data_IF_680305109441
#
_entry.id   IF_680305109441
#
_cell.length_a   1.000
_cell.length_b   1.000
_cell.length_c   1.000
_cell.angle_alpha   90.00
_cell.angle_beta   90.00
_cell.angle_gamma   90.00
#
_symmetry.space_group_name_H-M   'P 1'
#
loop_
_entity.id
_entity.type
_entity.pdbx_description
1 polymer ?
#
# COMPACT_ATOMS: atom_id res chain seq x y z
N UNK A 1 -5.14 24.14 -10.54
CA UNK A 1 -5.43 24.68 -9.22
C UNK A 1 -7.11 24.91 -8.76
N UNK A 2 -7.89 25.18 -9.26
CA UNK A 2 -9.16 25.96 -9.28
C UNK A 2 -10.43 25.10 -8.98
N UNK A 3 -9.49 23.47 -9.45
CA UNK A 3 -10.68 22.32 -9.39
C UNK A 3 -10.47 21.70 -7.55
N UNK A 4 -8.77 22.05 -7.02
CA UNK A 4 -8.47 21.47 -6.22
C UNK A 4 -8.68 22.47 -4.89
N UNK A 5 -8.86 23.55 -5.14
CA UNK A 5 -9.27 24.28 -4.47
C UNK A 5 -11.38 24.46 -3.82
N UNK A 6 -11.92 23.42 -4.80
CA UNK A 6 -12.89 23.31 -4.79
C UNK A 6 -13.48 22.14 -3.53
N UNK A 7 -12.65 21.12 -3.88
CA UNK A 7 -13.31 19.96 -3.14
C UNK A 7 -12.91 19.85 -1.16
N UNK A 8 -12.26 21.07 -0.98
CA UNK A 8 -12.33 21.69 0.45
C UNK A 8 -13.44 22.64 0.92
N UNK A 9 -14.93 22.40 0.02
CA UNK A 9 -15.90 23.23 0.21
C UNK A 9 -16.92 21.93 0.50
N UNK A 10 -17.89 22.83 1.46
CA UNK A 10 -18.79 22.25 2.72
C UNK A 10 -19.69 21.48 1.88
N UNK A 11 -19.90 21.50 0.09
CA UNK A 11 -20.90 21.18 -0.80
C UNK A 11 -20.08 20.51 -2.01
N UNK A 12 -19.29 19.79 -1.81
CA UNK A 12 -18.71 19.12 -2.98
C UNK A 12 -19.49 17.96 -3.15
N UNK A 13 -19.93 18.08 -4.91
CA UNK A 13 -20.68 16.91 -5.43
C UNK A 13 -19.57 15.95 -5.75
N UNK A 14 -20.69 14.60 -6.32
CA UNK A 14 -20.00 13.89 -6.49
C UNK A 14 -19.21 13.74 -8.05
N UNK A 15 -19.51 14.31 -8.98
CA UNK A 15 -18.53 14.59 -10.22
C UNK A 15 -17.70 15.50 -10.03
N UNK A 16 -17.41 16.42 -9.23
CA UNK A 16 -16.04 17.02 -8.58
C UNK A 16 -15.47 16.48 -8.10
N UNK A 17 -15.64 15.60 -7.09
CA UNK A 17 -14.96 14.90 -6.35
C UNK A 17 -13.98 13.64 -7.89
N UNK A 18 -15.14 13.14 -8.27
CA UNK A 18 -14.23 12.62 -9.44
C UNK A 18 -13.07 13.17 -10.44
N UNK A 19 -13.77 14.25 -11.07
CA UNK A 19 -12.82 14.94 -11.24
C UNK A 19 -11.62 15.78 -11.30
N UNK A 20 -11.96 15.63 -9.75
CA UNK A 20 -10.58 16.23 -8.76
C UNK A 20 -9.31 15.14 -8.60
N UNK A 21 -9.94 13.74 -8.59
CA UNK A 21 -9.26 12.60 -8.63
C UNK A 21 -8.91 12.26 -9.74
N UNK A 22 -9.38 12.26 -11.32
CA UNK A 22 -8.50 12.51 -12.06
C UNK A 22 -7.25 13.37 -12.30
N UNK A 23 -7.77 14.30 -12.31
CA UNK A 23 -6.96 15.71 -12.33
C UNK A 23 -5.35 15.36 -11.01
N UNK A 24 -5.88 15.07 -10.09
CA UNK A 24 -4.83 15.02 -9.68
C UNK A 24 -3.80 13.29 -9.91
N UNK A 25 -4.41 12.51 -10.35
CA UNK A 25 -3.71 10.96 -10.97
C UNK A 25 -2.80 11.98 -12.44
N UNK A 26 -3.48 12.42 -13.12
CA UNK A 26 -2.59 13.47 -14.48
C UNK A 26 -1.56 14.39 -13.39
N UNK A 27 -2.11 15.02 -12.75
CA UNK A 27 -1.00 15.83 -12.38
C UNK A 27 0.15 14.91 -11.64
N UNK A 28 -0.15 14.20 -11.10
CA UNK A 28 1.00 13.30 -10.22
C UNK A 28 1.78 12.07 -11.50
N UNK A 29 1.73 12.40 -12.63
CA UNK A 29 2.17 11.49 -13.64
C UNK A 29 3.12 12.28 -14.06
N UNK A 30 3.26 13.46 -14.01
CA UNK A 30 4.55 14.72 -15.00
C UNK A 30 5.65 14.70 -13.43
N UNK A 31 6.17 14.02 -13.60
CA UNK A 31 7.63 13.90 -12.88
C UNK A 31 8.14 14.90 -12.67
N UNK A 32 8.62 15.37 -13.89
CA UNK A 32 9.47 17.49 -14.11
C UNK A 32 8.41 17.97 -13.36
N UNK A 33 7.24 18.06 -13.49
CA UNK A 33 6.21 19.09 -12.45
C UNK A 33 6.58 18.77 -11.35
N UNK A 34 6.36 17.84 -10.56
CA UNK A 34 6.55 16.95 -9.15
C UNK A 34 8.26 17.73 -8.83
N UNK A 35 9.30 17.19 -9.21
CA UNK A 35 10.59 17.10 -9.13
C UNK A 35 10.90 18.81 -9.18
N UNK A 36 10.55 19.73 -9.74
CA UNK A 36 10.68 21.46 -10.23
C UNK A 36 10.40 21.72 -8.87
N UNK A 37 9.41 21.83 -8.04
CA UNK A 37 9.22 21.89 -6.85
C UNK A 37 8.50 21.25 -5.77
N UNK A 38 9.26 20.43 -4.40
CA UNK A 38 9.42 19.81 -3.73
C UNK A 38 7.26 20.15 -2.65
N UNK A 39 7.07 21.18 -2.83
CA UNK A 39 6.21 21.80 -2.22
C UNK A 39 4.63 21.09 -3.02
N UNK A 40 4.91 21.23 -4.06
CA UNK A 40 4.08 20.20 -5.50
C UNK A 40 3.31 19.04 -4.15
N UNK A 41 4.61 18.21 -4.52
CA UNK A 41 4.03 17.22 -3.70
C UNK A 41 2.89 17.06 -2.18
N UNK A 42 3.44 17.98 -1.82
CA UNK A 42 2.47 18.20 -0.41
C UNK A 42 1.89 18.49 -0.88
N UNK A 43 1.16 19.56 -1.99
CA UNK A 43 -0.08 19.94 -2.38
C UNK A 43 -0.56 18.80 -2.89
N UNK A 44 -0.11 17.73 -3.60
CA UNK A 44 -0.63 16.62 -4.19
C UNK A 44 -1.34 15.79 -3.19
N UNK A 45 -0.36 15.30 -2.10
CA UNK A 45 -0.74 14.80 -0.86
C UNK A 45 -1.78 15.15 -0.14
N UNK A 46 -2.37 16.37 0.46
CA UNK A 46 -3.00 17.17 0.71
C UNK A 46 -4.64 17.24 0.13
N UNK A 47 -4.65 17.32 -1.26
CA UNK A 47 -5.54 17.43 -2.16
C UNK A 47 -6.50 15.91 -2.42
N UNK A 48 -5.12 14.80 -2.34
CA UNK A 48 -5.86 13.66 -2.35
C UNK A 48 -6.82 13.56 -0.95
N UNK A 49 -6.15 13.75 0.42
CA UNK A 49 -6.22 13.22 1.40
C UNK A 49 -8.08 14.31 1.52
N UNK A 50 -8.34 15.77 0.45
CA UNK A 50 -9.18 15.97 0.29
C UNK A 50 -10.56 15.24 -0.29
N UNK A 51 -9.78 14.49 -1.37
CA UNK A 51 -10.84 13.77 -2.11
C UNK A 51 -11.03 12.61 -1.58
N UNK A 52 -10.21 11.71 -0.56
CA UNK A 52 -10.92 10.63 0.30
C UNK A 52 -11.69 11.26 1.07
N UNK A 53 -11.53 11.91 1.40
CA UNK A 53 -12.08 13.04 2.99
C UNK A 53 -14.10 13.21 2.18
N UNK A 54 -14.27 13.31 1.48
CA UNK A 54 -15.19 13.47 0.56
C UNK A 54 -16.10 11.88 0.82
N UNK A 55 -15.67 10.49 0.68
CA UNK A 55 -15.99 9.50 1.00
C UNK A 55 -17.00 8.62 -0.02
N UNK A 56 -16.88 9.29 -1.63
CA UNK A 56 -17.19 8.90 -2.44
C UNK A 56 -16.54 7.16 -2.73
N UNK A 57 -17.82 6.40 -2.53
CA UNK A 57 -17.47 5.00 -2.49
C UNK A 57 -17.40 4.49 -4.14
N UNK A 58 -16.89 4.79 -4.93
CA UNK A 58 -16.77 4.75 -6.71
C UNK A 58 -15.25 4.04 -7.15
N UNK A 59 -15.79 3.24 -8.12
CA UNK A 59 -14.59 2.69 -8.87
C UNK A 59 -13.72 4.13 -9.20
N UNK A 60 -14.93 5.42 -10.03
CA UNK A 60 -14.00 6.41 -10.59
C UNK A 60 -13.33 7.40 -9.38
N UNK A 61 -13.35 7.16 -8.46
CA UNK A 61 -12.30 7.82 -7.33
C UNK A 61 -11.69 7.26 -7.40
N UNK A 62 -12.11 5.67 -6.75
CA UNK A 62 -10.71 4.46 -6.15
C UNK A 62 -9.82 4.87 -7.05
N UNK A 63 -9.90 4.39 -8.43
CA UNK A 63 -9.02 3.77 -9.25
C UNK A 63 -7.79 5.06 -9.82
N UNK A 64 -7.93 6.33 -9.73
CA UNK A 64 -7.45 7.76 -9.69
C UNK A 64 -6.63 8.19 -8.34
N UNK A 65 -7.11 7.57 -7.45
CA UNK A 65 -6.45 7.46 -5.63
C UNK A 65 -5.16 6.54 -6.09
N UNK A 66 -5.98 5.00 -6.54
CA UNK A 66 -4.59 4.42 -7.04
C UNK A 66 -3.37 4.82 -8.09
N UNK A 67 -3.93 5.35 -9.00
CA UNK A 67 -3.10 5.60 -9.72
C UNK A 67 -2.08 6.87 -9.31
N UNK A 68 -2.61 7.83 -8.54
CA UNK A 68 -1.91 8.65 -7.96
C UNK A 68 -0.83 8.45 -7.03
N UNK A 69 -0.93 7.35 -5.89
CA UNK A 69 0.55 6.78 -5.44
C UNK A 69 1.04 5.77 -6.61
N UNK A 70 0.23 4.89 -7.15
CA UNK A 70 1.58 4.76 -7.84
C UNK A 70 2.53 5.57 -8.77
N UNK A 71 2.15 6.85 -8.80
CA UNK A 71 2.99 7.84 -9.33
C UNK A 71 3.85 8.76 -8.42
N UNK A 72 3.22 8.95 -7.71
CA UNK A 72 4.03 9.47 -6.61
C UNK A 72 5.19 8.44 -6.00
N UNK A 73 5.46 7.17 -6.02
CA UNK A 73 5.89 6.00 -5.86
C UNK A 73 7.11 6.00 -7.23
N UNK A 74 7.16 6.81 -8.04
CA UNK A 74 7.95 6.81 -9.32
C UNK A 74 8.79 7.69 -9.06
N UNK A 75 8.64 8.76 -8.18
CA UNK A 75 9.29 9.84 -7.78
C UNK A 75 10.76 9.58 -7.45
N UNK A 76 12.08 10.30 -8.00
CA UNK A 76 12.92 10.07 -7.27
C UNK A 76 12.85 9.90 -5.49
N UNK A 77 13.48 9.15 -5.23
CA UNK A 77 13.40 8.98 -3.55
C UNK A 77 13.89 9.90 -2.71
N UNK A 78 14.84 11.03 -3.52
CA UNK A 78 15.17 11.73 -2.17
C UNK A 78 14.88 13.09 -2.67
N UNK A 79 13.59 13.22 -3.03
CA UNK A 79 12.92 14.35 -3.81
C UNK A 79 11.11 14.59 -2.66
N UNK A 80 10.98 13.70 -1.76
CA UNK A 80 10.23 13.45 -0.36
C UNK A 80 11.45 14.10 0.69
N UNK A 81 11.12 15.63 0.52
CA UNK A 81 11.66 16.49 1.92
C UNK A 81 11.88 15.43 3.49
N UNK A 82 10.27 15.07 3.71
CA UNK A 82 9.90 14.28 4.93
C UNK A 82 9.11 13.40 4.15
N UNK A 83 9.93 11.69 3.85
CA UNK A 83 9.41 10.68 3.24
C UNK A 83 8.37 10.08 4.01
N UNK A 84 8.40 10.07 5.45
CA UNK A 84 7.69 9.50 6.82
C UNK A 84 6.77 10.55 6.87
N UNK A 85 6.30 11.75 6.65
CA UNK A 85 5.50 12.38 6.85
C UNK A 85 4.14 11.93 5.98
N UNK A 86 4.79 12.71 4.70
CA UNK A 86 4.45 12.37 3.31
C UNK A 86 3.54 11.23 2.96
N UNK A 87 4.85 10.73 2.60
CA UNK A 87 4.31 9.02 2.36
C UNK A 87 3.40 8.24 2.84
N UNK A 88 3.85 9.00 4.84
CA UNK A 88 2.29 7.89 5.59
C UNK A 88 1.37 8.18 5.40
N UNK A 89 1.08 9.49 5.05
CA UNK A 89 -0.31 10.35 4.37
C UNK A 89 -0.23 9.95 3.33
N UNK A 90 0.21 9.79 2.59
CA UNK A 90 -0.44 9.29 1.25
C UNK A 90 -0.71 7.54 1.35
N UNK A 91 -0.21 7.06 1.79
CA UNK A 91 -0.50 5.44 2.36
C UNK A 91 -1.52 5.69 3.24
N UNK A 92 -2.02 6.13 4.22
CA UNK A 92 -3.44 6.55 4.98
C UNK A 92 -4.41 6.98 3.93
N UNK A 93 -4.15 7.82 2.94
CA UNK A 93 -5.20 8.37 2.24
C UNK A 93 -5.64 6.95 1.43
N UNK A 94 -4.94 6.28 0.81
CA UNK A 94 -4.88 4.87 -0.40
C UNK A 94 -5.74 4.04 0.60
N UNK A 95 -5.15 3.33 2.28
CA UNK A 95 -6.13 2.80 3.07
C UNK A 95 -7.59 3.27 3.06
N UNK A 96 -7.44 4.76 3.42
CA UNK A 96 -9.22 5.38 3.76
C UNK A 96 -9.82 5.07 2.35
N UNK A 97 -9.53 5.27 1.03
CA UNK A 97 -10.24 4.94 -0.04
C UNK A 97 -10.72 4.11 -0.28
N UNK A 98 -9.60 3.17 -0.43
CA UNK A 98 -9.99 1.64 -0.01
C UNK A 98 -11.33 1.01 0.88
N UNK A 99 -10.64 1.80 2.26
CA UNK A 99 -12.18 1.68 2.94
C UNK A 99 -13.63 2.18 2.81
N UNK A 100 -13.01 3.19 2.37
CA UNK A 100 -14.79 4.29 1.95
C UNK A 100 -15.23 3.06 0.27
N UNK A 101 -14.40 2.73 -0.41
CA UNK A 101 -15.05 2.00 -1.56
C UNK A 101 -15.60 0.64 -0.71
N UNK A 102 -15.17 -0.08 0.25
CA UNK A 102 -15.64 -1.30 0.88
C UNK A 102 -17.14 -1.10 1.09
N UNK A 103 -17.65 0.37 1.41
CA UNK A 103 -19.00 0.56 1.84
C UNK A 103 -19.66 -0.05 1.01
N UNK A 104 -19.36 0.35 -0.61
CA UNK A 104 -20.11 0.37 -1.69
C UNK A 104 -20.38 -1.29 -2.33
N UNK A 105 -21.05 -1.68 -2.99
CA UNK A 105 -21.25 -2.75 -3.42
C UNK A 105 -20.57 -2.61 -5.08
N UNK A 106 -19.39 -4.03 -4.38
CA UNK A 106 -18.74 -4.55 -5.70
C UNK A 106 -17.50 -4.93 -5.33
N UNK A 107 -16.49 -5.30 -6.00
CA UNK A 107 -14.87 -5.71 -5.68
C UNK A 107 -14.11 -5.00 -6.99
N UNK A 108 -12.72 -4.44 -6.32
CA UNK A 108 -12.16 -3.83 -7.07
C UNK A 108 -10.45 -4.52 -6.97
N UNK A 109 -10.10 -4.59 -8.37
CA UNK A 109 -8.84 -4.59 -8.44
C UNK A 109 -7.59 -4.19 -9.11
N UNK A 110 -6.82 -3.87 -8.85
CA UNK A 110 -5.89 -3.06 -9.99
C UNK A 110 -4.77 -3.52 -9.87
N UNK A 111 -3.44 -3.56 -10.50
CA UNK A 111 -2.04 -4.03 -10.15
C UNK A 111 -1.43 -2.84 -11.45
N UNK A 112 -1.02 -2.05 -11.07
CA UNK A 112 -0.19 -1.13 -10.91
C UNK A 112 1.68 -1.41 -11.00
N UNK A 113 2.94 -0.72 -11.38
CA UNK A 113 4.24 -1.39 -11.41
C UNK A 113 4.25 -1.08 -10.20
N UNK A 114 3.58 0.02 -9.54
CA UNK A 114 4.28 0.48 -8.02
C UNK A 114 3.03 -0.19 -6.81
N UNK A 115 2.23 -0.57 -7.17
CA UNK A 115 0.89 -0.81 -5.97
C UNK A 115 -0.24 -1.97 -6.63
N UNK A 116 -0.22 -2.73 -6.20
CA UNK A 116 -1.57 -3.98 -6.37
C UNK A 116 -2.15 -3.77 -5.09
N UNK A 117 -3.48 -3.41 -5.96
CA UNK A 117 -4.53 -3.52 -4.21
C UNK A 117 -5.87 -4.42 -5.29
N UNK A 118 -5.90 -5.22 -4.35
CA UNK A 118 -7.31 -5.90 -4.52
C UNK A 118 -8.47 -5.85 -3.04
N UNK A 119 -9.13 -5.77 -3.40
CA UNK A 119 -10.39 -4.98 -2.05
C UNK A 119 -11.66 -5.93 -2.30
N UNK A 120 -12.32 -7.16 -1.82
CA UNK A 120 -13.05 -8.14 -2.09
C UNK A 120 -14.20 -8.20 -1.31
N UNK A 121 -15.49 -8.76 -1.50
CA UNK A 121 -16.40 -9.11 -0.60
C UNK A 121 -16.47 -10.54 -0.69
N UNK A 122 -15.68 -11.44 0.20
CA UNK A 122 -15.67 -12.88 0.02
C UNK A 122 -17.22 -13.37 1.11
N UNK A 123 -17.32 -14.83 0.54
CA UNK A 123 -17.85 -15.43 1.75
C UNK A 123 -17.00 -16.16 1.97
N UNK A 124 -16.60 -16.18 3.85
CA UNK A 124 -15.69 -16.96 4.46
C UNK A 124 -15.58 -18.88 4.12
N UNK A 125 -17.10 -19.15 3.61
CA UNK A 125 -17.14 -20.55 3.64
C UNK A 125 -16.61 -21.02 2.35
N UNK A 126 -16.36 -20.03 1.06
CA UNK A 126 -15.81 -20.30 0.37
C UNK A 126 -14.11 -20.30 0.35
N UNK A 127 -13.93 -19.91 1.35
CA UNK A 127 -12.17 -19.87 1.36
C UNK A 127 -11.73 -21.09 1.56
N UNK A 128 -11.06 -21.72 1.71
CA UNK A 128 -10.01 -23.18 2.22
C UNK A 128 -9.18 -23.08 3.53
N UNK A 129 -8.08 -23.25 3.68
CA UNK A 129 -7.73 -23.24 4.69
C UNK A 129 -7.37 -21.78 5.27
N UNK A 130 -7.15 -20.98 4.24
CA UNK A 130 -6.51 -19.52 4.41
C UNK A 130 -6.71 -18.51 3.04
N UNK A 131 -6.93 -17.36 3.43
CA UNK A 131 -7.22 -16.16 1.86
C UNK A 131 -5.52 -15.80 2.02
N UNK A 132 -5.18 -15.21 0.61
CA UNK A 132 -3.56 -15.02 0.74
C UNK A 132 -3.67 -13.80 -0.66
N UNK A 133 -3.04 -13.22 -0.75
CA UNK A 133 -2.04 -12.45 -1.94
C UNK A 133 -0.92 -12.24 -1.68
N UNK A 134 -0.14 -12.53 -2.90
CA UNK A 134 1.03 -12.74 -3.19
C UNK A 134 1.26 -12.10 -4.16
N UNK A 135 3.13 -11.72 -4.66
CA UNK A 135 3.59 -11.13 -6.19
C UNK A 135 4.86 -12.51 -6.11
N UNK A 136 4.26 -12.95 -7.28
CA UNK A 136 5.35 -14.22 -7.45
C UNK A 136 6.49 -13.60 -8.96
N UNK A 137 7.29 -13.78 -8.77
CA UNK A 137 8.05 -13.65 -9.64
C UNK A 137 8.25 -14.79 -10.89
N UNK A 138 8.31 -14.00 -11.93
CA UNK A 138 8.61 -14.66 -13.28
C UNK A 138 9.95 -15.95 -13.27
N UNK A 139 9.48 -16.91 -14.00
CA UNK A 139 10.71 -17.82 -14.24
C UNK A 139 12.02 -17.50 -14.70
N UNK A 140 13.30 -17.67 -14.07
CA UNK A 140 13.82 -16.61 -13.83
C UNK A 140 14.53 -16.00 -14.12
N UNK A 141 13.50 -14.50 -12.86
CA UNK A 141 14.09 -13.57 -12.78
C UNK A 141 14.18 -13.37 -11.02
N UNK A 142 14.87 -12.01 -10.86
CA UNK A 142 15.49 -12.04 -9.31
C UNK A 142 14.40 -10.53 -9.47
N UNK A 143 14.33 -10.41 -7.59
CA UNK A 143 14.01 -9.55 -7.31
C UNK A 143 14.07 -8.39 -7.59
N UNK A 144 13.69 -7.29 -7.90
CA UNK A 144 13.41 -5.81 -8.45
C UNK A 144 12.78 -5.16 -6.95
N UNK A 145 13.46 -4.12 -6.70
CA UNK A 145 12.65 -3.52 -5.17
C UNK A 145 12.16 -2.05 -5.88
N UNK A 146 12.58 -1.61 -6.88
CA UNK A 146 12.43 -0.64 -7.57
C UNK A 146 10.75 -0.45 -8.71
N UNK A 147 10.19 -1.28 -7.80
CA UNK A 147 8.75 -0.86 -8.78
C UNK A 147 8.40 -2.51 -9.71
N UNK A 148 7.17 -2.62 -10.81
CA UNK A 148 7.75 -3.26 -11.45
C UNK A 148 6.17 -4.56 -11.25
N UNK A 149 5.35 -4.74 -10.14
CA UNK A 149 4.14 -5.55 -10.07
C UNK A 149 3.50 -5.73 -11.61
N UNK A 150 3.08 -7.08 -11.82
CA UNK A 150 2.75 -7.48 -13.24
C UNK A 150 1.14 -7.71 -12.32
N UNK A 151 -0.04 -7.84 -13.32
CA UNK A 151 -1.37 -8.25 -13.14
C UNK A 151 -1.02 -10.07 -12.93
N UNK A 152 -0.37 -10.50 -13.72
CA UNK A 152 -0.47 -12.10 -13.68
C UNK A 152 0.61 -12.77 -12.79
N UNK A 153 1.52 -11.98 -11.96
CA UNK A 153 2.31 -12.07 -10.77
C UNK A 153 1.29 -11.73 -9.84
N UNK A 154 0.80 -10.76 -9.25
CA UNK A 154 0.05 -10.29 -7.96
C UNK A 154 -1.48 -10.62 -8.22
N UNK A 155 -1.49 -11.75 -7.16
CA UNK A 155 -3.09 -12.00 -7.46
C UNK A 155 -3.31 -12.36 -5.82
N UNK A 156 -4.44 -12.85 -5.94
CA UNK A 156 -5.50 -13.66 -4.60
C UNK A 156 -5.48 -14.88 -5.40
N UNK A 157 -5.07 -15.68 -3.99
CA UNK A 157 -5.10 -17.33 -3.88
C UNK A 157 -6.18 -17.90 -2.75
N UNK A 158 -6.96 -18.37 -2.99
CA UNK A 158 -7.95 -18.52 -1.96
C UNK A 158 -8.11 -19.69 -0.82
N UNK A 159 -6.40 -20.52 -0.80
CA UNK A 159 -5.78 -21.02 -0.49
C UNK A 159 -4.12 -20.70 -0.23
N UNK A 160 -3.53 -20.48 1.19
CA UNK A 160 -2.31 -19.82 0.89
C UNK A 160 -1.13 -20.97 0.64
N UNK A 161 -1.74 -22.56 0.67
CA UNK A 161 -0.92 -23.39 0.63
C UNK A 161 -0.91 -23.42 -0.98
N UNK A 162 -1.31 -23.05 -2.01
CA UNK A 162 -0.89 -23.10 -3.01
C UNK A 162 -0.30 -21.89 -3.70
N UNK A 163 0.48 -20.87 -2.92
CA UNK A 163 1.33 -20.12 -3.09
C UNK A 163 2.95 -20.76 -3.30
N UNK A 164 3.46 -21.11 -4.77
CA UNK A 164 4.58 -21.27 -4.53
C UNK A 164 5.86 -20.31 -3.98
N UNK A 165 6.09 -21.04 -3.30
CA UNK A 165 7.39 -19.97 -1.96
C UNK A 165 8.50 -20.01 -2.62
N UNK A 166 8.89 -21.10 -3.51
CA UNK A 166 10.33 -20.78 -3.75
C UNK A 166 10.55 -19.30 -4.97
N UNK A 167 9.19 -18.84 -5.37
CA UNK A 167 9.60 -17.73 -6.06
C UNK A 167 8.54 -16.88 -5.85
N UNK A 168 7.51 -16.81 -4.48
CA UNK A 168 7.35 -15.15 -3.94
C UNK A 168 8.24 -14.46 -3.49
N UNK A 169 8.15 -13.34 -4.33
CA UNK A 169 8.57 -12.16 -3.95
C UNK A 169 7.84 -11.68 -2.04
N UNK A 170 6.77 -11.50 -2.23
CA UNK A 170 6.14 -11.38 -1.00
C UNK A 170 4.40 -11.45 -0.96
N UNK A 171 4.26 -11.66 0.48
CA UNK A 171 2.98 -12.61 0.03
C UNK A 171 2.18 -12.44 1.82
N UNK A 172 1.32 -12.69 1.99
CA UNK A 172 0.29 -12.14 3.16
C UNK A 172 -1.01 -13.00 3.16
N UNK A 173 -0.73 -14.36 3.93
CA UNK A 173 -2.06 -15.50 4.20
C UNK A 173 -2.71 -14.93 5.27
N UNK A 174 -4.06 -15.18 5.25
CA UNK A 174 -4.85 -14.71 6.62
C UNK A 174 -6.42 -16.28 6.29
N UNK A 175 -5.68 -16.81 7.61
CA UNK A 175 -6.43 -17.78 7.97
C UNK A 175 -8.10 -17.74 7.55
N UNK A 176 -8.66 -18.65 7.36
CA UNK A 176 -10.20 -18.44 7.29
C UNK A 176 -11.00 -18.36 8.10
N UNK A 177 -10.44 -19.05 9.69
CA UNK A 177 -10.59 -18.17 11.51
C UNK A 177 -10.47 -17.47 11.61
N UNK A 178 -10.00 -16.22 11.09
CA UNK A 178 -9.61 -15.15 11.35
C UNK A 178 -10.56 -14.00 10.85
N UNK A 179 -11.20 -15.07 9.19
CA UNK A 179 -12.28 -13.85 9.00
C UNK A 179 -13.31 -14.35 9.15
N UNK A 180 -13.77 -15.98 10.12
CA UNK A 180 -14.77 -15.56 10.78
C UNK A 180 -14.92 -14.92 12.33
N UNK A 181 -14.04 -14.19 12.78
CA UNK A 181 -14.44 -13.37 13.65
C UNK A 181 -14.84 -12.15 13.39
N UNK A 182 -15.35 -11.74 11.86
CA UNK A 182 -16.03 -10.52 11.97
C UNK A 182 -17.32 -11.17 11.94
N UNK A 183 -18.07 -12.29 12.22
CA UNK A 183 -19.32 -12.01 12.31
C UNK A 183 -19.36 -12.59 13.76
N UNK A 184 -19.25 -11.31 14.95
CA UNK A 184 -19.73 -11.30 15.68
C UNK A 184 -20.88 -12.59 16.37
N UNK A 185 -20.59 -13.03 17.80
CA UNK A 185 -21.54 -13.96 18.54
C UNK A 185 -23.07 -13.89 18.07
N UNK A 186 -23.18 -15.31 16.80
CA UNK A 186 -25.00 -14.87 16.34
C UNK A 186 -25.25 -14.12 14.77
N UNK A 187 -23.69 -13.37 14.58
CA UNK A 187 -24.14 -12.77 13.42
C UNK A 187 -23.34 -13.36 12.15
N UNK A 188 -24.13 -14.08 11.32
CA UNK A 188 -23.49 -14.63 9.86
C UNK A 188 -23.39 -13.34 9.11
N UNK A 189 -21.93 -12.86 8.60
CA UNK A 189 -21.93 -12.03 7.40
C UNK A 189 -21.86 -13.16 6.21
N UNK A 190 -23.10 -12.76 5.45
CA UNK A 190 -22.79 -13.55 3.97
C UNK A 190 -21.46 -13.23 3.25
N UNK A 191 -20.91 -12.00 3.18
CA UNK A 191 -19.65 -11.40 2.66
C UNK A 191 -18.49 -11.01 3.54
N UNK A 192 -17.60 -11.02 3.80
CA UNK A 192 -16.67 -10.54 4.65
C UNK A 192 -15.63 -9.58 4.13
N UNK A 193 -15.74 -8.36 3.86
CA UNK A 193 -14.70 -6.96 3.27
C UNK A 193 -13.34 -7.30 3.55
N UNK A 194 -12.61 -8.16 2.68
CA UNK A 194 -11.28 -7.51 2.72
C UNK A 194 -10.12 -7.54 1.52
N UNK A 195 -9.57 -6.61 1.93
CA UNK A 195 -8.23 -5.74 0.45
C UNK A 195 -7.17 -6.22 1.21
N UNK A 196 -6.16 -6.23 0.43
CA UNK A 196 -4.93 -6.13 0.33
C UNK A 196 -4.04 -5.85 -0.64
N UNK A 197 -3.33 -4.90 -0.08
CA UNK A 197 -2.28 -3.89 -0.99
C UNK A 197 -1.19 -4.40 -1.09
N UNK A 198 -0.36 -4.27 -1.77
CA UNK A 198 1.26 -4.59 -2.19
C UNK A 198 1.94 -3.40 -2.53
N UNK A 199 2.91 -2.54 -1.60
CA UNK A 199 3.75 -1.59 -2.88
C UNK A 199 5.05 -2.21 -2.81
N UNK A 200 5.76 -1.66 -4.13
CA UNK A 200 6.48 -2.58 -4.93
C UNK A 200 7.92 -2.22 -4.14
N UNK A 201 7.94 -0.70 -3.99
CA UNK A 201 9.13 0.12 -3.40
C UNK A 201 8.81 0.23 -2.09
N UNK A 202 10.28 1.18 -1.33
CA UNK A 202 10.01 1.64 -0.08
C UNK A 202 10.05 3.31 0.18
N UNK A 203 9.62 4.08 -1.26
CA UNK A 203 9.61 5.43 -1.45
C UNK A 203 8.94 6.01 -0.97
N UNK A 204 7.78 5.64 -0.45
CA UNK A 204 6.51 6.37 0.72
C UNK A 204 6.86 5.93 2.09
N UNK A 205 7.99 5.40 2.09
CA UNK A 205 8.08 4.15 3.87
C UNK A 205 9.18 4.71 4.61
N UNK A 206 9.77 6.18 3.93
CA UNK A 206 11.35 6.17 4.43
C UNK A 206 11.07 6.96 6.05
N UNK A 207 12.01 6.51 6.97
CA UNK A 207 12.14 7.04 8.49
C UNK A 207 12.85 8.21 8.16
N UNK A 208 11.76 9.20 8.75
CA UNK A 208 12.58 10.70 8.95
C UNK A 208 13.57 10.81 9.64
N UNK A 209 14.65 10.09 10.42
CA UNK A 209 15.98 9.94 11.22
C UNK A 209 16.57 9.02 10.79
N UNK A 210 17.86 9.13 10.42
CA UNK A 210 19.04 7.83 10.39
C UNK A 210 19.39 7.66 11.98
N UNK A 211 19.38 6.17 12.13
CA UNK A 211 19.91 5.89 13.47
C UNK A 211 20.84 6.08 14.23
N UNK A 212 20.93 6.71 14.79
CA UNK A 212 22.09 6.35 15.77
C UNK A 212 22.80 5.73 16.05
N UNK A 213 24.04 5.20 15.38
CA UNK A 213 24.65 4.07 15.49
C UNK A 213 25.44 3.89 17.04
N UNK A 214 24.62 3.00 17.81
CA UNK A 214 24.82 2.57 19.02
C UNK A 214 26.57 2.32 19.17
N UNK A 215 27.05 3.40 19.79
CA UNK A 215 28.52 3.12 19.56
C UNK A 215 29.46 2.29 20.21
N UNK A 216 30.73 1.87 18.89
CA UNK A 216 31.90 1.34 18.89
C UNK A 216 32.58 2.47 18.96
N UNK A 217 33.06 2.76 20.49
CA UNK A 217 34.66 3.53 20.43
C UNK A 217 35.51 3.38 19.73
N UNK A 218 35.69 4.11 18.66
CA UNK A 218 36.48 4.22 18.69
C UNK A 218 36.56 5.31 16.97
N UNK A 219 37.09 6.28 17.09
CA UNK A 219 37.27 7.48 15.98
C UNK A 219 36.37 8.00 15.13
N UNK A 220 36.46 9.09 15.01
CA UNK A 220 35.42 10.53 14.53
C UNK A 220 35.14 9.89 13.04
N UNK A 221 34.22 8.98 13.10
CA UNK A 221 33.48 8.65 11.67
C UNK A 221 32.05 8.98 11.89
N UNK A 222 31.72 10.70 10.82
CA UNK A 222 30.56 11.43 10.90
C UNK A 222 29.46 10.47 10.44
N UNK A 223 29.31 8.76 9.79
CA UNK A 223 28.74 8.20 8.93
C UNK A 223 27.50 7.84 9.64
N UNK A 224 26.65 8.08 8.85
CA UNK A 224 25.42 8.48 8.85
C UNK A 224 24.79 6.61 8.37
N UNK A 225 24.07 6.13 9.61
CA UNK A 225 23.14 4.74 8.93
C UNK A 225 21.78 5.37 8.65
N UNK A 226 21.45 4.56 7.62
CA UNK A 226 20.17 4.69 6.84
C UNK A 226 19.72 3.65 6.83
N UNK A 227 18.72 3.38 8.27
CA UNK A 227 17.34 2.40 7.35
C UNK A 227 17.19 2.39 6.37
N UNK A 228 16.85 1.25 5.71
CA UNK A 228 15.94 0.74 4.90
C UNK A 228 15.27 -0.41 4.75
N UNK A 229 14.07 -0.23 3.89
CA UNK A 229 13.20 -1.92 4.08
C UNK A 229 13.98 -1.82 2.60
N UNK A 230 14.07 -3.33 3.24
CA UNK A 230 14.79 -4.13 2.04
C UNK A 230 13.75 -5.32 1.37
N UNK A 231 12.76 -5.22 1.17
CA UNK A 231 11.47 -5.88 0.60
C UNK A 231 10.35 -4.95 -0.30
N UNK A 232 9.12 -5.49 -0.40
CA UNK A 232 8.36 -4.86 -0.94
C UNK A 232 7.56 -4.91 0.62
N UNK A 233 6.80 -3.95 0.40
CA UNK A 233 6.08 -4.22 1.83
C UNK A 233 4.05 -4.31 1.08
N UNK A 234 3.66 -5.22 2.31
CA UNK A 234 1.98 -5.80 1.95
C UNK A 234 1.37 -5.64 3.33
N UNK A 235 0.15 -5.31 2.95
CA UNK A 235 -0.98 -5.15 3.99
C UNK A 235 -2.53 -5.27 3.95
N UNK A 236 -3.14 -6.45 4.71
CA UNK A 236 -4.04 -6.56 4.67
C UNK A 236 -5.10 -5.63 5.49
N UNK A 237 -6.42 -5.31 5.14
CA UNK A 237 -7.30 -4.74 5.89
C UNK A 237 -8.62 -5.69 5.93
N UNK A 238 -8.75 -5.95 6.91
CA UNK A 238 -9.76 -6.79 7.72
C UNK A 238 -11.04 -5.85 8.94
N UNK A 239 -12.03 -5.38 8.01
CA UNK A 239 -12.64 -4.58 8.96
C UNK A 239 -14.31 -4.47 8.29
N UNK A 240 -15.19 -4.15 9.17
CA UNK A 240 -16.57 -4.04 8.86
C UNK A 240 -16.74 -2.63 10.06
N UNK A 241 -18.12 -1.58 9.67
CA UNK A 241 -17.79 -0.10 10.00
C UNK A 241 -18.05 -0.65 11.45
N UNK A 242 -18.48 -1.48 12.21
CA UNK A 242 -18.59 -1.86 13.44
C UNK A 242 -17.85 -2.89 14.35
N UNK A 243 -17.11 -3.47 13.78
CA UNK A 243 -15.98 -4.56 14.07
C UNK A 243 -14.82 -4.61 13.32
N UNK A 244 -13.80 -4.34 14.16
CA UNK A 244 -11.86 -4.37 14.16
C UNK A 244 -11.64 -5.77 15.03
N UNK A 245 -10.75 -6.11 13.82
CA UNK A 245 -10.40 -7.80 14.90
C UNK A 245 -9.09 -7.06 15.75
N UNK A 246 -9.15 -7.63 17.03
CA UNK A 246 -7.92 -6.87 18.21
C UNK A 246 -7.46 -8.21 18.77
N UNK A 247 -6.22 -8.68 18.72
CA UNK A 247 -5.50 -9.88 19.28
C UNK A 247 -6.22 -11.06 18.48
N UNK A 248 -4.86 -11.43 17.24
CA UNK A 248 -5.61 -12.61 17.04
C UNK A 248 -5.10 -14.54 17.36
N UNK A 249 -6.49 -14.79 17.48
CA UNK A 249 -6.29 -15.76 17.98
C UNK A 249 -4.41 -16.67 18.23
N UNK A 250 -3.97 -17.48 19.11
CA UNK A 250 -2.69 -18.23 19.19
C UNK A 250 -2.54 -19.03 18.36
N UNK A 251 -3.68 -20.06 17.68
CA UNK A 251 -3.59 -20.87 16.56
C UNK A 251 -3.62 -20.48 15.23
N UNK A 252 -4.06 -19.42 15.07
CA UNK A 252 -4.44 -18.63 13.76
C UNK A 252 -3.10 -17.15 13.37
N UNK A 253 -1.97 -17.42 13.08
CA UNK A 253 -1.83 -16.43 12.92
C UNK A 253 -1.73 -16.19 11.30
N UNK A 254 -1.72 -14.79 11.22
CA UNK A 254 -1.60 -14.07 9.56
C UNK A 254 0.11 -14.12 9.32
N UNK A 255 0.32 -15.10 8.35
CA UNK A 255 1.26 -15.08 7.62
C UNK A 255 2.05 -14.28 6.75
N UNK A 256 3.53 -13.90 6.79
CA UNK A 256 3.73 -13.03 5.81
C UNK A 256 5.08 -13.60 5.07
N UNK A 257 5.36 -13.87 4.18
CA UNK A 257 6.59 -13.88 3.54
C UNK A 257 7.45 -12.49 2.78
N UNK A 258 8.62 -12.73 2.78
CA UNK A 258 9.31 -11.43 1.90
C UNK A 258 10.61 -12.32 1.35
N UNK A 259 10.74 -11.48 0.06
CA UNK A 259 12.60 -12.12 -0.56
C UNK A 259 12.90 -10.47 -0.22
N UNK A 260 13.93 -10.47 0.12
CA UNK A 260 14.92 -9.34 0.35
C UNK A 260 16.29 -9.32 -0.30
N UNK A 261 16.22 -8.37 -0.72
CA UNK A 261 17.24 -7.37 -2.10
C UNK A 261 18.74 -7.20 -0.91
N UNK A 262 19.18 -7.72 0.51
CA UNK A 262 20.42 -7.39 0.97
C UNK A 262 21.07 -8.23 0.40
N UNK A 263 22.15 -7.30 -0.24
CA UNK A 263 22.90 -8.04 -0.88
C UNK A 263 23.89 -7.40 0.26
N UNK A 264 24.65 -8.48 1.04
CA UNK A 264 25.72 -7.58 1.69
C UNK A 264 27.37 -6.64 0.99
N UNK A 265 26.45 -5.49 0.60
CA UNK A 265 27.40 -4.70 0.07
C UNK A 265 28.83 -4.19 1.19
N UNK A 266 29.80 -5.03 1.71
CA UNK A 266 31.06 -3.98 2.29
C UNK A 266 31.40 -3.38 1.62
N UNK A 267 31.07 -2.04 1.46
CA UNK A 267 31.87 -1.05 1.16
C UNK A 267 33.35 -0.69 2.16
N UNK A 268 34.24 -1.63 1.80
CA UNK A 268 35.40 -1.19 2.38
C UNK A 268 35.95 -0.30 1.03
N UNK A 269 35.57 1.34 1.16
CA UNK A 269 36.97 2.57 1.35
C UNK A 269 38.39 2.06 1.69
N UNK A 270 38.98 2.06 0.70
CA UNK A 270 40.49 1.80 0.59
C UNK A 270 40.96 3.00 1.29
N UNK A 271 41.07 3.71 2.62
CA UNK A 271 41.81 4.56 2.87
C UNK A 271 43.35 4.82 1.81
#
# INVERSE_FOLDING_TARGET
>A
MDIIDTITKENTTTKEVVMASEMLAEISDDDDFLEEDPQRIELVISSLESVVRAGEASINVTDPVVRTINNLMNLDRDILEDGMIEGGRAVAALERQITNFQTSDGNFSTVLDNVGVTAVKIDARSVGSSLAYANILPENETLSIDGALQEGNTRLFSDGDAIPLNRTATSISVPSSVLDLLGGAGVELTAVPVTFIIYGNDVLFRPSMPTEVEESKEEEDNSTVTERIASQIISAIIRTENTSIVNLPPGSPVITTFLSNLVKIILCEKS
#
